data_IF_513664006083
#
_entry.id   IF_513664006083
#
_cell.length_a   1.000
_cell.length_b   1.000
_cell.length_c   1.000
_cell.angle_alpha   90.00
_cell.angle_beta   90.00
_cell.angle_gamma   90.00
#
_symmetry.space_group_name_H-M   'P 1'
#
loop_
_entity.id
_entity.type
_entity.pdbx_description
1 polymer ?
#
# COMPACT_ATOMS: atom_id res chain seq x y z
N UNK A 1 -11.82 3.91 -22.09
CA UNK A 1 -11.97 4.95 -20.54
C UNK A 1 -10.27 4.93 -20.07
N UNK A 2 -9.41 6.00 -19.51
CA UNK A 2 -8.79 6.17 -19.26
C UNK A 2 -7.72 5.07 -18.31
N UNK A 3 -8.85 4.77 -17.73
CA UNK A 3 -7.89 3.82 -16.72
C UNK A 3 -8.00 2.11 -17.21
N UNK A 4 -8.02 1.93 -18.47
CA UNK A 4 -7.61 1.08 -19.08
C UNK A 4 -6.16 0.91 -18.98
N UNK A 5 -5.18 1.90 -19.18
CA UNK A 5 -3.96 1.06 -18.74
C UNK A 5 -3.33 0.86 -17.92
N UNK A 6 -4.18 0.54 -16.90
CA UNK A 6 -3.46 0.19 -15.22
C UNK A 6 -3.12 1.48 -14.28
N UNK A 7 -3.54 2.69 -14.57
CA UNK A 7 -2.88 3.58 -14.11
C UNK A 7 -4.24 3.50 -13.00
N UNK A 8 -3.25 3.77 -11.65
CA UNK A 8 -4.14 3.44 -10.31
C UNK A 8 -4.06 4.67 -9.31
N UNK A 9 -5.30 4.99 -8.66
CA UNK A 9 -5.11 6.24 -8.28
C UNK A 9 -5.74 6.06 -6.73
N UNK A 10 -5.59 6.56 -6.05
CA UNK A 10 -5.92 6.10 -4.75
C UNK A 10 -7.27 5.51 -3.80
N UNK A 11 -7.75 6.29 -4.38
CA UNK A 11 -9.75 5.59 -4.28
C UNK A 11 -9.76 4.11 -5.33
N UNK A 12 -8.79 4.49 -6.47
CA UNK A 12 -9.03 2.44 -6.93
C UNK A 12 -8.29 2.14 -5.92
N UNK A 13 -7.16 1.95 -5.41
CA UNK A 13 -6.70 0.84 -4.44
C UNK A 13 -7.90 0.95 -3.01
N UNK A 14 -7.76 2.09 -2.72
CA UNK A 14 -8.35 2.29 -1.51
C UNK A 14 -10.09 1.09 -1.87
N UNK A 15 -10.82 1.11 -2.99
CA UNK A 15 -11.77 0.32 -3.27
C UNK A 15 -12.24 -1.38 -3.65
N UNK A 16 -10.77 -1.34 -4.07
CA UNK A 16 -9.77 -2.51 -4.35
C UNK A 16 -9.91 -3.54 -3.15
N UNK A 17 -9.34 -2.67 -1.72
CA UNK A 17 -8.72 -3.39 -0.53
C UNK A 17 -10.02 -3.17 0.53
N UNK A 18 -10.85 -2.35 0.41
CA UNK A 18 -12.31 -2.60 1.06
C UNK A 18 -12.82 -3.76 1.33
N UNK A 19 -12.84 -4.45 0.10
CA UNK A 19 -13.78 -5.48 0.26
C UNK A 19 -13.12 -6.93 0.78
N UNK A 20 -11.82 -6.37 1.29
CA UNK A 20 -11.48 -7.58 1.96
C UNK A 20 -10.42 -6.90 2.91
N UNK A 21 -11.24 -6.17 3.79
CA UNK A 21 -10.16 -5.44 5.18
C UNK A 21 -10.28 -6.71 6.57
N UNK A 22 -11.18 -7.57 6.46
CA UNK A 22 -10.97 -8.46 7.50
C UNK A 22 -10.20 -8.89 6.92
N UNK A 23 -9.97 -9.51 5.63
CA UNK A 23 -8.87 -10.42 5.64
C UNK A 23 -7.01 -9.66 6.12
N UNK A 24 -7.14 -8.61 5.62
CA UNK A 24 -5.82 -7.60 5.67
C UNK A 24 -5.70 -7.63 7.24
N UNK A 25 -6.68 -7.64 8.05
CA UNK A 25 -6.78 -7.66 9.64
C UNK A 25 -6.74 -8.73 10.12
N UNK A 26 -6.52 -9.81 9.49
CA UNK A 26 -6.30 -11.33 9.70
C UNK A 26 -4.92 -11.48 9.92
N UNK A 27 -4.35 -10.56 8.61
CA UNK A 27 -2.88 -10.11 8.50
C UNK A 27 -2.36 -9.85 9.89
N UNK A 28 -2.99 -9.26 10.48
CA UNK A 28 -2.14 -8.59 11.47
C UNK A 28 -1.78 -7.07 10.88
N UNK A 29 -2.14 -6.14 10.03
CA UNK A 29 -2.88 -5.31 9.67
C UNK A 29 -3.14 -4.18 10.68
N UNK A 30 -2.59 -3.50 11.18
CA UNK A 30 -3.20 -1.95 11.91
C UNK A 30 -3.90 -1.27 11.09
N UNK A 31 -2.69 -0.49 9.79
CA UNK A 31 -3.34 0.21 9.11
C UNK A 31 -2.57 0.15 7.95
N UNK A 32 -3.27 1.11 6.85
CA UNK A 32 -2.16 0.90 5.80
C UNK A 32 -2.43 2.22 4.99
N UNK A 33 -1.87 2.65 4.28
CA UNK A 33 -1.49 3.64 3.50
C UNK A 33 -0.85 3.88 2.08
N UNK A 34 -1.37 4.66 1.35
CA UNK A 34 -0.56 4.60 -0.33
C UNK A 34 0.29 6.20 -0.16
N UNK A 35 1.56 5.99 -0.70
CA UNK A 35 2.32 6.72 -0.60
C UNK A 35 2.87 6.60 -1.72
N UNK A 36 3.50 7.85 -2.01
CA UNK A 36 4.71 7.93 -3.54
C UNK A 36 3.65 8.53 -4.40
N UNK A 37 4.29 7.72 -5.92
CA UNK A 37 3.78 8.10 -7.13
C UNK A 37 2.08 8.17 -7.23
N UNK A 38 1.88 7.34 -7.08
CA UNK A 38 0.29 6.83 -6.80
C UNK A 38 -0.51 7.71 -5.55
N UNK A 39 -0.07 8.25 -4.58
CA UNK A 39 -0.59 9.29 -3.77
C UNK A 39 -0.71 10.45 -4.41
N UNK A 40 0.45 10.95 -5.21
CA UNK A 40 0.61 12.15 -5.92
C UNK A 40 -0.33 12.32 -7.10
N UNK A 41 -0.60 10.90 -7.72
CA UNK A 41 -1.22 10.71 -8.84
C UNK A 41 -0.25 11.51 -10.41
N UNK A 42 1.22 10.81 -9.78
CA UNK A 42 2.19 11.01 -10.75
C UNK A 42 2.15 9.40 -11.26
N UNK A 43 1.65 8.52 -10.95
CA UNK A 43 1.99 7.14 -11.51
C UNK A 43 1.60 6.97 -12.92
N UNK A 44 2.56 5.66 -13.36
CA UNK A 44 2.84 5.32 -14.51
C UNK A 44 2.53 3.19 -14.89
N UNK A 45 1.64 3.58 -16.21
CA UNK A 45 1.53 2.06 -15.94
C UNK A 45 2.68 0.97 -15.56
N UNK A 46 3.50 1.34 -15.50
CA UNK A 46 4.77 0.65 -14.37
C UNK A 46 5.42 0.88 -13.33
N UNK A 47 4.52 1.68 -12.74
CA UNK A 47 4.74 2.66 -11.29
C UNK A 47 4.77 1.09 -10.13
N UNK A 48 5.34 1.31 -9.60
CA UNK A 48 5.15 0.67 -7.74
C UNK A 48 3.91 1.52 -7.33
N UNK A 49 2.96 0.34 -6.39
CA UNK A 49 2.22 0.61 -5.86
C UNK A 49 2.74 0.52 -3.95
N UNK A 50 3.51 2.29 -3.89
CA UNK A 50 3.66 1.93 -2.45
C UNK A 50 2.81 2.36 -1.34
N UNK A 51 3.39 1.05 -0.51
CA UNK A 51 2.02 0.72 0.29
C UNK A 51 2.74 1.37 1.89
N UNK A 52 2.23 1.96 2.95
CA UNK A 52 2.36 2.12 4.35
C UNK A 52 1.68 1.22 5.22
N UNK A 53 2.94 0.53 5.88
CA UNK A 53 1.92 -0.79 6.18
C UNK A 53 2.45 -0.09 7.91
N UNK A 54 1.36 -0.65 8.70
CA UNK A 54 1.78 -0.54 10.61
C UNK A 54 0.66 -1.96 10.96
N UNK A 55 2.03 -2.63 11.43
CA UNK A 55 1.03 -4.04 11.96
C UNK A 55 0.72 -4.09 13.55
N UNK A 56 -0.35 -4.96 13.96
CA UNK A 56 -0.43 -5.04 15.40
C UNK A 56 0.81 -5.13 16.32
N UNK A 57 1.39 -6.25 15.74
CA UNK A 57 2.25 -6.33 16.68
C UNK A 57 4.01 -7.13 15.55
N UNK A 58 4.89 -7.21 16.17
CA UNK A 58 6.28 -7.09 15.20
C UNK A 58 5.51 -8.66 14.56
N UNK A 59 6.03 -8.51 12.84
CA UNK A 59 6.15 -9.19 12.25
C UNK A 59 7.54 -10.17 11.55
N UNK A 60 7.66 -11.33 11.04
CA UNK A 60 8.87 -11.69 10.70
C UNK A 60 9.20 -11.55 8.90
N UNK A 61 10.14 -11.99 8.83
CA UNK A 61 9.91 -11.42 7.21
C UNK A 61 9.25 -12.36 6.14
N UNK A 62 9.33 -13.39 6.45
CA UNK A 62 8.17 -14.53 5.81
C UNK A 62 6.72 -13.88 6.09
N UNK A 63 6.60 -13.28 6.92
CA UNK A 63 4.76 -12.69 7.08
C UNK A 63 4.60 -11.78 6.46
N UNK A 64 5.54 -10.91 6.57
CA UNK A 64 5.81 -9.36 6.01
C UNK A 64 5.94 -9.36 4.33
N UNK A 65 6.58 -10.67 3.99
CA UNK A 65 6.85 -10.86 2.03
C UNK A 65 4.96 -11.59 1.56
N UNK A 66 4.68 -12.38 2.48
CA UNK A 66 3.27 -12.84 2.13
C UNK A 66 2.44 -11.95 2.17
N UNK A 67 2.31 -11.22 3.00
CA UNK A 67 1.49 -9.76 2.97
C UNK A 67 1.45 -8.88 2.15
N UNK A 68 2.94 -8.66 1.28
CA UNK A 68 3.16 -7.89 0.29
C UNK A 68 2.41 -8.59 -0.66
N UNK A 69 2.44 -10.21 -1.32
CA UNK A 69 2.40 -10.91 -1.97
C UNK A 69 0.65 -10.87 -2.26
N UNK A 70 0.47 -10.97 -1.13
CA UNK A 70 -1.16 -11.00 -1.08
C UNK A 70 -1.65 -9.86 -1.73
N UNK A 71 -1.40 -8.24 -0.96
CA UNK A 71 -2.20 -7.20 -1.55
C UNK A 71 -1.67 -7.11 -2.92
N UNK A 72 -0.77 -7.71 -3.43
CA UNK A 72 -0.18 -7.45 -4.74
C UNK A 72 -1.30 -8.41 -5.50
N UNK A 73 -1.77 -9.28 -4.99
CA UNK A 73 -2.89 -10.47 -5.58
C UNK A 73 -4.10 -9.23 -5.86
N UNK A 74 -4.45 -8.80 -4.69
CA UNK A 74 -5.42 -8.63 -4.60
C UNK A 74 -5.69 -6.78 -5.54
N UNK A 75 -4.67 -6.73 -6.02
CA UNK A 75 -4.40 -4.91 -6.82
C UNK A 75 -4.33 -5.63 -8.46
N UNK A 76 -4.61 -6.44 -8.44
CA UNK A 76 -4.46 -7.30 -10.13
C UNK A 76 -3.24 -7.56 -10.16
N UNK A 77 -2.41 -8.23 -9.56
CA UNK A 77 -1.25 -8.30 -9.52
C UNK A 77 -0.06 -7.19 -10.06
N UNK A 78 -0.22 -5.62 -9.24
CA UNK A 78 0.32 -5.02 -9.60
C UNK A 78 1.33 -4.76 -8.37
N UNK A 79 2.53 -4.21 -9.12
CA UNK A 79 3.85 -4.62 -8.45
C UNK A 79 4.06 -3.38 -6.85
N UNK A 80 3.88 -4.21 -5.83
CA UNK A 80 3.45 -3.49 -4.48
C UNK A 80 4.98 -3.46 -3.66
N UNK A 81 5.33 -1.76 -3.27
CA UNK A 81 6.30 -1.89 -2.32
C UNK A 81 5.67 -1.75 -0.87
N UNK A 82 5.73 -2.55 -0.05
CA UNK A 82 5.06 -2.58 1.32
C UNK A 82 6.72 -1.58 2.14
N UNK A 83 6.04 -0.80 3.20
CA UNK A 83 7.31 -0.44 3.82
C UNK A 83 6.29 -0.18 5.20
N UNK A 84 7.42 -0.54 6.19
CA UNK A 84 6.81 -0.39 7.36
C UNK A 84 7.06 1.13 7.83
N UNK A 85 6.32 1.39 8.69
CA UNK A 85 6.35 2.63 9.26
C UNK A 85 7.27 3.10 10.00
N UNK A 86 7.50 2.19 10.81
CA UNK A 86 8.64 2.39 11.94
C UNK A 86 9.97 2.43 10.83
N UNK A 87 9.77 1.87 9.82
CA UNK A 87 11.76 1.49 9.07
C UNK A 87 11.70 3.15 8.30
N UNK A 88 10.88 4.10 8.10
CA UNK A 88 11.13 5.29 7.54
C UNK A 88 12.32 6.68 8.14
N UNK A 89 13.36 6.57 7.79
CA UNK A 89 13.99 7.51 8.37
C UNK A 89 13.61 9.07 8.50
N UNK A 90 13.89 8.97 9.67
CA UNK A 90 13.09 10.28 10.40
C UNK A 90 12.77 11.78 9.36
N UNK A 91 13.91 11.69 8.78
CA UNK A 91 14.08 12.56 7.84
C UNK A 91 12.93 12.77 6.51
N UNK A 92 12.25 11.97 6.44
CA UNK A 92 11.55 11.71 5.06
C UNK A 92 10.27 11.27 5.62
N UNK A 93 9.65 11.21 7.08
CA UNK A 93 8.23 10.75 7.67
C UNK A 93 7.89 11.85 7.51
N UNK A 94 7.95 13.59 7.36
CA UNK A 94 6.65 14.30 7.36
C UNK A 94 6.27 14.59 5.95
N UNK A 95 7.52 14.58 5.27
CA UNK A 95 7.19 13.99 3.15
C UNK A 95 6.41 13.50 2.75
N UNK A 96 6.41 11.92 3.48
CA UNK A 96 5.95 10.95 3.29
C UNK A 96 4.01 10.78 4.07
N UNK A 97 4.35 10.71 5.54
CA UNK A 97 3.09 11.21 5.92
C UNK A 97 2.34 12.28 5.19
N UNK A 98 2.71 13.43 5.14
CA UNK A 98 2.33 14.37 4.46
C UNK A 98 1.05 14.21 2.84
N UNK A 99 1.76 13.18 2.18
CA UNK A 99 1.27 12.65 1.17
C UNK A 99 0.34 11.76 1.14
N UNK A 100 0.38 11.01 2.29
CA UNK A 100 0.13 9.22 2.29
C UNK A 100 -1.79 9.46 2.29
N UNK A 101 -2.21 8.42 1.59
CA UNK A 101 -3.59 8.49 1.95
C UNK A 101 -4.16 7.01 2.37
N UNK A 102 -4.82 7.16 3.79
CA UNK A 102 -5.96 6.25 4.13
C UNK A 102 -6.06 5.07 3.19
N UNK A 103 -5.88 3.84 3.12
CA UNK A 103 -6.78 2.90 1.82
C UNK A 103 -7.79 2.16 2.92
N UNK A 104 -7.23 1.86 4.33
CA UNK A 104 -7.83 0.83 5.43
C UNK A 104 -8.95 1.40 6.70
#
# INVERSE_FOLDING_TARGET
NGDVYGLMQPDDVKKKLAGHRNELKSHGIRSLAVFGSVARGEERPDSDVDLLVEFESTVGMFHFIHVQDFIGGLLAGAQVDLVMREAIYEELKEDIYGEAVNVL
#
